data_IF_614412733125
#
_entry.id   IF_614412733125
#
_cell.length_a   1.000
_cell.length_b   1.000
_cell.length_c   1.000
_cell.angle_alpha   90.00
_cell.angle_beta   90.00
_cell.angle_gamma   90.00
#
_symmetry.space_group_name_H-M   'P 1'
#
loop_
_entity.id
_entity.type
_entity.pdbx_description
1 polymer ?
#
# COMPACT_ATOMS: atom_id res chain seq x y z
N UNK A 1 23.07 2.25 2.73
CA UNK A 1 21.53 2.00 2.47
C UNK A 1 20.95 0.66 2.74
N UNK A 2 20.16 0.27 3.90
CA UNK A 2 19.95 -1.15 3.89
C UNK A 2 18.27 -1.10 2.89
N UNK A 3 18.49 -1.95 2.28
CA UNK A 3 17.67 -2.11 1.06
C UNK A 3 16.56 -2.96 1.94
N UNK A 4 15.42 -2.12 1.61
CA UNK A 4 13.93 -2.28 1.82
C UNK A 4 13.51 -3.81 1.28
N UNK A 5 13.34 -4.54 2.19
CA UNK A 5 12.60 -5.99 1.91
C UNK A 5 11.08 -5.99 1.21
N UNK A 6 10.79 -6.73 0.23
CA UNK A 6 9.58 -6.74 -0.49
C UNK A 6 8.73 -7.86 -0.42
N UNK A 7 7.28 -7.80 0.28
CA UNK A 7 6.55 -8.66 -0.23
C UNK A 7 6.46 -9.67 -1.34
N UNK A 8 5.60 -10.92 -1.28
CA UNK A 8 5.77 -11.92 -2.74
C UNK A 8 4.65 -10.45 -3.80
N UNK A 9 3.77 -9.94 -3.42
CA UNK A 9 2.78 -8.76 -3.89
C UNK A 9 3.43 -7.33 -4.21
N UNK A 10 4.47 -6.92 -3.88
CA UNK A 10 5.09 -6.13 -4.36
C UNK A 10 4.91 -5.18 -5.28
N UNK A 11 4.94 -6.08 -6.64
CA UNK A 11 4.43 -5.72 -7.98
C UNK A 11 3.22 -4.97 -8.03
N UNK A 12 2.91 -5.71 -7.87
CA UNK A 12 1.12 -5.84 -7.48
C UNK A 12 0.69 -4.42 -7.08
N UNK A 13 1.42 -4.06 -6.20
CA UNK A 13 1.51 -2.91 -5.41
C UNK A 13 1.51 -1.87 -6.21
N UNK A 14 2.82 -1.98 -6.89
CA UNK A 14 3.31 -0.65 -7.81
C UNK A 14 2.21 -0.74 -8.98
N UNK A 15 1.96 -1.45 -9.95
CA UNK A 15 1.27 -1.73 -10.70
C UNK A 15 -0.16 -1.12 -10.34
N UNK A 16 -0.67 -1.36 -9.73
CA UNK A 16 -1.95 -0.50 -8.63
C UNK A 16 -1.60 1.14 -8.61
N UNK A 17 -0.05 1.55 -8.72
CA UNK A 17 -0.14 3.15 -7.99
C UNK A 17 -0.43 2.98 -7.31
N UNK A 18 0.40 2.27 -5.88
CA UNK A 18 0.25 2.54 -4.07
C UNK A 18 1.27 3.30 -3.86
N UNK A 19 1.52 4.58 -3.21
CA UNK A 19 2.49 4.94 -2.71
C UNK A 19 3.33 4.06 -1.67
N UNK A 20 4.40 3.68 -2.14
CA UNK A 20 5.33 3.15 -1.08
C UNK A 20 6.37 3.48 -0.50
N UNK A 21 6.39 3.15 1.12
CA UNK A 21 7.29 3.49 1.55
C UNK A 21 8.26 2.73 2.44
N UNK A 22 8.98 3.25 3.08
CA UNK A 22 9.37 2.53 4.76
C UNK A 22 9.09 2.01 5.59
N UNK A 23 8.83 0.83 6.19
CA UNK A 23 7.71 0.67 6.83
C UNK A 23 8.38 -1.09 7.66
N UNK A 24 9.07 -0.34 8.84
CA UNK A 24 9.39 -1.74 9.61
C UNK A 24 10.65 -2.69 8.78
N UNK A 25 11.21 -1.99 8.30
CA UNK A 25 12.02 -2.64 7.20
C UNK A 25 11.65 -3.22 5.43
N UNK A 26 10.35 -2.79 5.33
CA UNK A 26 10.00 -3.32 4.31
C UNK A 26 9.45 -2.40 3.35
N UNK A 27 9.34 -2.17 2.12
CA UNK A 27 8.69 -1.08 1.16
C UNK A 27 7.07 -1.54 0.90
N UNK A 28 6.30 -0.63 1.59
CA UNK A 28 4.70 -1.24 2.02
C UNK A 28 4.11 -0.14 1.01
N UNK A 29 2.87 -0.35 0.94
CA UNK A 29 2.11 0.37 0.37
C UNK A 29 1.43 1.24 1.52
N UNK A 30 1.13 2.75 1.54
CA UNK A 30 0.69 3.99 2.65
C UNK A 30 -0.66 4.06 2.10
N UNK A 31 -1.16 4.02 0.99
CA UNK A 31 -2.66 4.51 0.00
C UNK A 31 -2.15 4.42 -1.23
N UNK A 32 -3.03 3.90 -1.65
CA UNK A 32 -3.71 3.61 -3.30
C UNK A 32 -4.28 5.07 -3.81
N UNK A 33 -4.05 5.48 -4.91
CA UNK A 33 -4.53 6.55 -5.76
C UNK A 33 -6.09 7.17 -5.68
N UNK A 34 -6.86 6.16 -4.89
CA UNK A 34 -8.04 6.50 -4.22
C UNK A 34 -7.81 7.23 -3.29
N UNK A 35 -6.74 7.21 -2.21
CA UNK A 35 -6.65 8.06 -1.09
C UNK A 35 -7.23 7.55 0.10
N UNK A 36 -6.07 7.80 1.87
CA UNK A 36 -6.47 7.20 2.61
C UNK A 36 -7.93 7.23 3.19
N UNK A 37 -8.45 9.18 2.95
CA UNK A 37 -9.95 8.81 3.14
C UNK A 37 -10.67 7.84 3.02
N UNK A 38 -10.60 7.95 1.46
CA UNK A 38 -11.77 6.89 0.69
C UNK A 38 -11.43 6.08 1.01
N UNK A 39 -10.46 5.21 1.04
CA UNK A 39 -10.09 3.55 1.38
C UNK A 39 -10.85 3.55 2.76
N UNK A 40 -10.34 4.40 3.63
CA UNK A 40 -10.91 4.22 5.06
C UNK A 40 -12.93 3.94 5.06
N UNK A 41 -13.27 5.03 4.51
CA UNK A 41 -14.85 5.00 3.90
C UNK A 41 -14.91 3.65 3.11
N UNK A 42 -14.61 3.03 2.11
CA UNK A 42 -14.75 1.81 1.35
C UNK A 42 -14.75 0.65 2.17
N UNK A 43 -14.00 0.36 3.09
CA UNK A 43 -13.41 -0.12 4.04
C UNK A 43 -14.33 -0.69 5.01
N UNK A 44 -15.03 0.39 5.47
CA UNK A 44 -16.61 0.80 6.16
C UNK A 44 -17.36 0.68 5.93
N UNK A 45 -17.87 1.13 4.36
CA UNK A 45 -19.51 0.93 3.82
C UNK A 45 -19.20 -0.65 3.10
N UNK A 46 -18.10 -1.24 2.72
CA UNK A 46 -18.06 -1.98 2.08
C UNK A 46 -16.73 -3.36 2.41
N UNK A 47 -15.86 -3.21 1.74
CA UNK A 47 -14.78 -3.90 1.71
C UNK A 47 -13.67 -3.61 1.67
N UNK A 48 -12.36 -4.07 2.44
CA UNK A 48 -11.09 -3.35 1.90
C UNK A 48 -9.97 -4.90 1.74
N UNK A 49 -8.90 -4.68 0.89
CA UNK A 49 -7.81 -5.49 0.46
C UNK A 49 -6.72 -4.84 0.53
#
# INVERSE_FOLDING_TARGET
MTDLKHTPLHALHTQLGAKMVPFAGYDMPVQYPLGVKKEHEHTRERCGL
#
